data_IF_653351857769
#
_entry.id   IF_653351857769
#
_cell.length_a   1.000
_cell.length_b   1.000
_cell.length_c   1.000
_cell.angle_alpha   90.00
_cell.angle_beta   90.00
_cell.angle_gamma   90.00
#
_symmetry.space_group_name_H-M   'P 1'
#
loop_
_entity.id
_entity.type
_entity.pdbx_description
1 polymer ?
#
# COMPACT_ATOMS: atom_id res chain seq x y z
N UNK A 1 13.88 -23.46 46.64
CA UNK A 1 14.62 -22.95 45.64
C UNK A 1 13.67 -22.49 44.99
N UNK A 2 13.84 -21.35 44.42
CA UNK A 2 12.66 -21.37 43.20
C UNK A 2 14.10 -20.96 41.67
N UNK A 3 13.40 -21.90 40.90
CA UNK A 3 14.11 -21.66 40.12
C UNK A 3 13.58 -20.82 38.78
N UNK A 4 15.15 -19.70 38.37
CA UNK A 4 14.72 -19.07 37.94
C UNK A 4 14.95 -19.02 36.63
N UNK A 5 13.89 -18.92 35.81
CA UNK A 5 13.67 -19.05 34.02
C UNK A 5 14.12 -17.66 33.68
N UNK A 6 14.92 -17.31 33.53
CA UNK A 6 15.83 -16.08 32.52
C UNK A 6 15.62 -16.37 30.93
N UNK A 7 14.76 -15.75 30.69
CA UNK A 7 14.10 -16.03 28.91
C UNK A 7 14.85 -14.40 28.65
N UNK A 8 15.69 -15.16 28.05
CA UNK A 8 16.61 -14.53 27.10
C UNK A 8 16.03 -14.78 25.39
N UNK A 9 15.22 -14.32 25.51
CA UNK A 9 14.57 -13.79 23.84
C UNK A 9 15.37 -13.00 23.34
N UNK A 10 16.62 -13.34 23.13
CA UNK A 10 17.50 -12.79 21.83
C UNK A 10 16.20 -12.35 20.64
N UNK A 11 15.90 -11.13 20.88
CA UNK A 11 15.05 -10.32 19.80
C UNK A 11 16.82 -10.16 18.80
N UNK A 12 16.63 -10.94 17.60
CA UNK A 12 17.59 -10.90 16.55
C UNK A 12 16.60 -9.68 16.12
N UNK A 13 17.50 -8.82 16.07
CA UNK A 13 17.03 -7.49 14.88
C UNK A 13 16.88 -7.45 13.60
N UNK A 14 15.63 -8.58 13.15
CA UNK A 14 15.69 -8.92 11.80
C UNK A 14 15.63 -7.68 11.09
N UNK A 15 16.29 -6.91 10.03
CA UNK A 15 16.65 -6.01 9.61
C UNK A 15 15.71 -6.23 8.95
N UNK A 16 14.73 -4.87 9.11
CA UNK A 16 13.49 -4.38 8.69
C UNK A 16 13.47 -4.59 7.00
N UNK A 17 11.90 -4.64 7.15
CA UNK A 17 11.83 -4.88 5.00
C UNK A 17 11.77 -3.47 5.19
N UNK A 18 12.13 -2.72 4.33
CA UNK A 18 12.32 -1.52 3.97
C UNK A 18 12.95 -1.12 3.16
N UNK A 19 12.66 0.09 2.15
CA UNK A 19 12.95 0.90 0.92
C UNK A 19 12.74 1.83 1.28
N UNK A 20 13.75 2.66 0.85
CA UNK A 20 13.79 4.46 0.22
C UNK A 20 13.89 4.72 -1.50
N UNK A 21 13.32 5.33 -2.25
CA UNK A 21 12.89 5.28 -3.48
C UNK A 21 13.03 6.50 -3.81
N UNK A 22 13.67 7.51 -4.71
CA UNK A 22 13.44 8.80 -5.02
C UNK A 22 12.81 9.10 -6.33
N UNK A 23 11.97 9.77 -6.78
CA UNK A 23 12.02 10.07 -8.21
C UNK A 23 11.90 11.51 -8.63
N UNK A 24 12.84 11.75 -9.25
CA UNK A 24 12.94 13.10 -9.97
C UNK A 24 12.73 13.59 -11.46
N UNK A 25 11.88 14.20 -11.28
CA UNK A 25 11.54 14.39 -12.98
C UNK A 25 11.62 16.15 -13.38
N UNK A 26 11.46 16.40 -14.40
CA UNK A 26 10.68 17.76 -14.65
C UNK A 26 9.70 18.45 -14.03
N UNK A 27 8.84 17.31 -13.74
CA UNK A 27 7.73 17.92 -13.32
C UNK A 27 7.04 17.81 -11.65
N UNK A 28 7.79 16.54 -11.07
CA UNK A 28 7.61 15.88 -9.78
C UNK A 28 9.11 15.53 -9.13
N UNK A 29 9.39 16.16 -7.65
CA UNK A 29 9.98 15.61 -6.56
C UNK A 29 9.66 14.66 -5.50
N UNK A 30 9.58 13.43 -5.58
CA UNK A 30 8.93 12.08 -4.90
C UNK A 30 10.19 11.63 -4.06
N UNK A 31 10.00 11.55 -2.87
CA UNK A 31 10.36 11.07 -2.27
C UNK A 31 10.01 10.02 -1.23
N UNK A 32 9.93 8.47 -0.96
CA UNK A 32 9.19 7.63 -0.30
C UNK A 32 10.08 6.71 0.70
N UNK A 33 9.85 6.53 1.70
CA UNK A 33 10.46 5.34 2.57
C UNK A 33 9.14 4.56 2.86
N UNK A 34 9.39 3.48 2.58
CA UNK A 34 8.64 2.35 3.35
C UNK A 34 8.44 1.49 3.99
N UNK A 35 8.28 0.97 5.02
CA UNK A 35 8.62 -0.40 6.01
C UNK A 35 7.58 -1.16 6.32
N UNK A 36 7.53 -2.79 5.28
CA UNK A 36 6.05 -3.08 5.71
C UNK A 36 6.26 -3.90 7.01
N UNK A 37 7.53 -3.86 8.20
CA UNK A 37 6.84 -4.90 9.45
C UNK A 37 7.04 -3.44 10.51
N UNK A 38 6.64 -2.46 9.91
CA UNK A 38 6.08 -1.04 10.59
C UNK A 38 5.00 -1.53 12.13
N UNK A 39 4.67 -0.07 12.28
CA UNK A 39 3.82 -0.25 13.65
C UNK A 39 2.45 1.28 13.37
N UNK A 40 2.17 1.01 11.73
CA UNK A 40 1.68 2.69 11.64
C UNK A 40 2.05 3.63 11.46
N UNK A 41 3.30 3.78 11.57
CA UNK A 41 3.51 5.33 11.61
C UNK A 41 3.90 6.01 10.06
N UNK A 42 3.23 7.28 9.76
CA UNK A 42 3.26 7.97 9.19
C UNK A 42 3.76 9.69 9.04
N UNK A 43 4.52 9.80 8.15
CA UNK A 43 4.61 11.43 7.88
C UNK A 43 4.65 11.60 6.42
N UNK A 44 3.35 12.25 5.73
CA UNK A 44 2.90 12.39 4.47
C UNK A 44 2.84 14.04 4.34
N UNK A 45 3.58 14.27 3.38
CA UNK A 45 3.13 16.00 2.77
C UNK A 45 3.47 15.85 1.30
N UNK A 46 2.32 15.56 0.73
CA UNK A 46 2.55 15.25 -0.72
C UNK A 46 1.64 17.59 -1.21
N UNK A 47 1.37 17.94 -0.76
CA UNK A 47 0.45 19.19 -0.55
C UNK A 47 -0.75 19.10 -1.47
N UNK A 48 -1.37 17.75 -0.93
CA UNK A 48 -3.05 17.32 -1.07
C UNK A 48 -3.25 16.59 -0.05
N UNK A 49 -4.06 18.15 0.83
CA UNK A 49 -4.38 17.21 2.37
C UNK A 49 -4.96 16.21 2.30
N UNK A 50 -6.66 16.06 1.37
CA UNK A 50 -7.19 14.86 1.29
C UNK A 50 -6.17 13.32 0.82
N UNK A 51 -5.43 13.37 0.00
CA UNK A 51 -4.35 12.09 -0.62
C UNK A 51 -2.94 12.64 0.82
N UNK A 52 -2.98 13.12 1.71
CA UNK A 52 -2.02 13.08 2.60
C UNK A 52 -3.02 12.22 3.69
N UNK A 53 -3.94 12.28 3.99
CA UNK A 53 -5.17 11.67 4.70
C UNK A 53 -5.64 10.38 4.42
N UNK A 54 -5.18 9.71 3.08
CA UNK A 54 -5.41 8.50 2.54
C UNK A 54 -4.14 7.70 2.60
N UNK A 55 -2.87 8.34 2.49
CA UNK A 55 -1.85 7.66 2.51
C UNK A 55 -1.55 7.21 4.22
N UNK A 56 -1.67 8.01 4.86
CA UNK A 56 -1.79 7.94 6.75
C UNK A 56 -3.00 7.10 7.04
N UNK A 57 -3.83 6.78 6.63
CA UNK A 57 -4.94 5.98 6.62
C UNK A 57 -4.37 4.46 6.72
N UNK A 58 -3.94 4.65 4.90
CA UNK A 58 -3.17 3.34 4.44
C UNK A 58 -1.86 2.88 5.41
N UNK A 59 -0.92 3.72 5.87
CA UNK A 59 -0.25 3.47 7.20
C UNK A 59 -0.20 2.69 7.93
N UNK A 60 -1.31 3.28 8.59
CA UNK A 60 -1.80 3.23 10.13
C UNK A 60 -2.69 1.64 10.03
N UNK A 61 -3.49 1.64 8.81
CA UNK A 61 -4.44 0.38 8.71
C UNK A 61 -3.40 -0.94 7.84
N UNK A 62 -2.87 -0.60 7.49
CA UNK A 62 -1.30 -1.61 6.73
C UNK A 62 -0.28 -2.13 7.87
N UNK A 63 -0.41 -1.28 8.78
CA UNK A 63 0.80 -1.49 9.90
C UNK A 63 2.41 -1.14 9.26
N UNK A 64 2.07 0.03 8.12
CA UNK A 64 3.10 -0.12 8.29
C UNK A 64 3.97 1.26 8.52
N UNK A 65 5.34 1.62 8.26
CA UNK A 65 5.82 2.66 8.48
C UNK A 65 6.05 3.83 6.74
N UNK A 66 5.86 4.57 6.84
CA UNK A 66 5.65 5.59 5.34
C UNK A 66 6.09 6.99 6.20
N UNK A 67 7.03 7.27 5.14
CA UNK A 67 7.39 8.34 5.02
C UNK A 67 7.38 9.30 3.48
N UNK A 68 6.49 9.67 3.52
CA UNK A 68 5.99 10.51 1.93
C UNK A 68 6.51 12.08 2.12
N UNK A 69 7.48 12.56 0.94
CA UNK A 69 7.70 13.73 0.63
C UNK A 69 7.25 13.89 -1.15
N UNK A 70 6.35 14.84 -1.10
CA UNK A 70 6.00 15.18 -2.93
C UNK A 70 5.89 16.71 -3.04
N UNK A 71 6.00 17.17 -4.14
CA UNK A 71 5.48 18.07 -4.42
C UNK A 71 4.30 18.65 -5.38
N UNK A 72 3.70 20.15 -5.32
CA UNK A 72 2.69 20.00 -6.48
C UNK A 72 3.50 20.80 -7.19
N UNK A 73 4.28 21.26 -8.56
CA UNK A 73 5.03 22.06 -9.13
C UNK A 73 4.33 22.46 -10.57
N UNK A 74 3.37 20.99 -11.19
CA UNK A 74 2.43 21.16 -12.50
C UNK A 74 0.94 21.23 -11.63
N UNK A 75 1.08 19.73 -10.78
CA UNK A 75 -0.67 19.47 -11.10
C UNK A 75 -0.79 18.44 -9.56
N UNK A 76 -1.90 18.54 -9.44
CA UNK A 76 -2.36 17.17 -8.46
C UNK A 76 -2.10 15.71 -9.16
N UNK A 77 -2.48 15.80 -10.71
CA UNK A 77 -2.61 14.51 -11.49
C UNK A 77 -1.18 13.84 -11.16
N UNK A 78 0.39 14.57 -11.54
CA UNK A 78 1.27 13.96 -11.67
C UNK A 78 2.13 13.25 -10.58
N UNK A 79 1.46 14.62 -9.75
CA UNK A 79 2.08 14.48 -7.68
C UNK A 79 1.46 12.75 -7.51
N UNK A 80 0.27 12.38 -7.51
CA UNK A 80 -0.41 11.32 -7.33
C UNK A 80 -0.04 10.53 -8.10
N UNK A 81 -0.13 10.16 -9.59
CA UNK A 81 0.75 8.83 -10.34
C UNK A 81 1.99 8.66 -10.04
N UNK A 82 2.96 9.84 -10.13
CA UNK A 82 4.17 9.61 -9.32
C UNK A 82 4.66 9.06 -7.55
N UNK A 83 3.40 9.53 -7.00
CA UNK A 83 3.62 8.71 -5.64
C UNK A 83 3.29 7.44 -5.66
N UNK A 84 2.13 7.07 -6.85
CA UNK A 84 1.94 5.43 -6.71
C UNK A 84 2.72 5.05 -7.34
N UNK A 85 3.57 5.27 -8.47
CA UNK A 85 4.90 4.57 -8.96
C UNK A 85 6.19 4.63 -8.05
N UNK A 86 6.50 5.63 -7.60
CA UNK A 86 7.31 6.00 -6.69
C UNK A 86 6.63 4.32 -4.79
N UNK A 87 5.99 4.44 -4.25
CA UNK A 87 5.57 3.41 -3.47
C UNK A 87 5.54 2.60 -3.88
N UNK A 88 5.01 1.65 -5.30
CA UNK A 88 5.01 0.50 -5.80
C UNK A 88 6.45 -0.13 -6.13
N UNK A 89 7.40 0.70 -6.02
CA UNK A 89 8.54 0.62 -6.45
C UNK A 89 9.38 0.17 -4.88
N UNK A 90 9.26 1.08 -4.03
CA UNK A 90 8.97 0.92 -2.07
C UNK A 90 9.00 -0.30 -1.97
N UNK A 91 7.50 -0.75 -2.09
CA UNK A 91 6.59 -1.98 -1.58
C UNK A 91 7.97 -3.13 -2.35
N UNK A 92 7.66 -3.16 -3.56
CA UNK A 92 8.61 -4.05 -4.12
C UNK A 92 10.08 -4.30 -3.73
N UNK A 93 10.79 -3.43 -3.72
CA UNK A 93 12.08 -3.53 -3.04
C UNK A 93 12.37 -3.93 -1.71
N UNK A 94 11.13 -3.35 -0.98
CA UNK A 94 11.07 -3.87 0.45
C UNK A 94 10.52 -5.26 0.88
N UNK A 95 9.78 -6.17 -0.66
CA UNK A 95 9.47 -7.32 -0.53
C UNK A 95 10.81 -7.95 -0.71
N UNK A 96 11.93 -7.37 -1.11
CA UNK A 96 12.86 -8.36 -1.84
C UNK A 96 12.11 -9.72 -3.03
N UNK A 97 13.24 -10.55 -2.63
CA UNK A 97 13.02 -11.92 -2.90
C UNK A 97 11.16 -12.54 -2.69
N UNK A 98 10.68 -12.22 -2.12
CA UNK A 98 9.28 -12.91 -2.13
C UNK A 98 9.49 -13.95 -1.16
N UNK A 99 10.52 -14.48 -0.65
CA UNK A 99 10.86 -16.03 0.06
C UNK A 99 9.96 -15.64 1.16
N UNK A 100 8.73 -16.83 1.56
CA UNK A 100 8.27 -17.12 3.27
C UNK A 100 6.88 -16.54 2.83
N UNK A 101 6.70 -15.23 2.75
CA UNK A 101 5.30 -14.55 2.21
C UNK A 101 4.47 -15.13 2.09
N UNK A 102 3.29 -14.86 2.29
CA UNK A 102 1.63 -15.08 2.44
C UNK A 102 1.55 -15.40 0.66
N UNK A 103 1.73 -14.39 0.11
CA UNK A 103 1.74 -13.84 -1.18
C UNK A 103 0.04 -13.06 -2.08
N UNK A 104 -0.59 -14.04 -1.02
CA UNK A 104 -1.98 -13.62 -1.44
C UNK A 104 -2.61 -12.93 0.26
N UNK A 105 -3.42 -11.47 -0.03
CA UNK A 105 -3.98 -10.91 1.23
C UNK A 105 -4.95 -10.65 0.04
N UNK A 106 -6.47 -10.56 1.36
CA UNK A 106 -7.83 -10.26 0.86
C UNK A 106 -8.60 -9.27 1.78
N UNK A 107 -9.16 -8.45 1.92
CA UNK A 107 -9.80 -7.31 2.45
C UNK A 107 -11.44 -7.45 2.16
N UNK A 108 -12.71 -7.45 3.17
CA UNK A 108 -13.52 -6.85 3.00
C UNK A 108 -14.06 -5.69 3.74
N UNK A 109 -14.17 -4.48 3.76
CA UNK A 109 -14.06 -3.76 4.37
C UNK A 109 -15.19 -2.71 4.49
N UNK A 110 -15.44 -2.17 5.62
CA UNK A 110 -16.78 -1.59 5.41
C UNK A 110 -16.73 0.13 5.88
N UNK A 111 -17.18 0.88 5.41
CA UNK A 111 -17.01 2.35 6.30
C UNK A 111 -18.54 2.75 6.36
N UNK A 112 -19.17 3.46 6.74
CA UNK A 112 -20.50 3.60 7.08
C UNK A 112 -21.49 3.02 6.44
N UNK A 113 -21.93 3.85 5.56
CA UNK A 113 -22.34 3.35 4.02
C UNK A 113 -22.36 2.45 3.03
N UNK A 114 -20.92 2.23 3.36
CA UNK A 114 -20.41 2.13 1.90
C UNK A 114 -19.31 0.47 2.45
N UNK A 115 -19.19 -0.20 1.52
CA UNK A 115 -18.39 -1.78 1.56
C UNK A 115 -17.40 -1.80 0.21
N UNK A 116 -16.33 -1.84 0.51
CA UNK A 116 -15.18 -2.43 -0.57
C UNK A 116 -14.48 -3.73 -0.53
N UNK A 117 -14.39 -4.15 -1.24
CA UNK A 117 -13.46 -5.20 -1.68
C UNK A 117 -12.30 -4.94 -2.37
N UNK A 118 -11.16 -5.36 -1.65
CA UNK A 118 -9.85 -6.13 -2.01
C UNK A 118 -9.06 -6.94 -2.17
N UNK A 119 -8.42 -7.54 -3.04
CA UNK A 119 -7.81 -8.47 -3.23
C UNK A 119 -6.51 -8.54 -3.82
N UNK A 120 -4.87 -8.99 -3.26
CA UNK A 120 -3.93 -8.70 -3.89
C UNK A 120 -3.39 -10.27 -4.53
N UNK A 121 -2.85 -10.14 -5.77
CA UNK A 121 -1.54 -11.37 -5.85
C UNK A 121 -0.20 -10.51 -6.03
N UNK A 122 0.85 -10.86 -5.06
CA UNK A 122 2.31 -10.57 -5.46
C UNK A 122 3.08 -11.29 -6.75
N UNK A 123 2.49 -11.54 -7.24
CA UNK A 123 2.60 -12.22 -8.30
C UNK A 123 3.95 -12.02 -9.50
N UNK A 124 4.53 -10.75 -9.11
CA UNK A 124 5.52 -10.49 -10.39
C UNK A 124 5.21 -9.88 -11.71
N UNK A 125 3.47 -10.45 -11.99
CA UNK A 125 3.00 -9.94 -12.96
C UNK A 125 1.56 -8.76 -12.22
N UNK A 126 2.50 -7.39 -13.32
CA UNK A 126 0.93 -6.27 -13.01
C UNK A 126 -0.19 -6.69 -13.36
N UNK A 127 -1.32 -6.04 -12.99
CA UNK A 127 -2.74 -6.50 -13.38
C UNK A 127 -3.42 -5.26 -12.51
N UNK A 128 -4.46 -4.62 -13.08
CA UNK A 128 -5.19 -3.57 -12.43
C UNK A 128 -6.54 -4.02 -12.64
N UNK A 129 -7.75 -4.86 -11.63
CA UNK A 129 -9.02 -4.28 -11.97
C UNK A 129 -9.81 -3.39 -11.02
N UNK A 130 -10.11 -2.39 -11.48
CA UNK A 130 -10.91 -1.17 -10.68
C UNK A 130 -12.62 -1.22 -10.86
N UNK A 131 -12.96 -1.44 -10.11
CA UNK A 131 -14.61 -1.46 -10.41
C UNK A 131 -15.14 -0.65 -9.27
N UNK A 132 -15.21 0.72 -8.81
CA UNK A 132 -15.34 1.84 -8.49
C UNK A 132 -16.32 3.03 -9.11
N UNK A 133 -17.07 3.63 -8.76
CA UNK A 133 -17.76 4.68 -9.24
C UNK A 133 -17.69 5.83 -8.26
N UNK A 134 -17.93 7.65 -9.05
CA UNK A 134 -17.84 8.57 -8.00
C UNK A 134 -18.83 9.55 -8.40
N UNK A 135 -20.23 9.87 -7.22
CA UNK A 135 -21.09 10.56 -7.51
C UNK A 135 -20.69 11.93 -7.43
N UNK A 136 -19.56 12.74 -7.28
CA UNK A 136 -18.73 13.39 -7.12
C UNK A 136 -17.12 13.78 -7.99
N UNK A 137 -16.93 15.13 -8.58
CA UNK A 137 -15.54 14.80 -9.61
C UNK A 137 -14.45 15.22 -8.61
N UNK A 138 -14.55 15.63 -7.37
CA UNK A 138 -13.54 16.25 -6.17
C UNK A 138 -13.93 15.74 -4.94
N UNK A 139 -12.85 15.42 -4.06
CA UNK A 139 -13.10 15.32 -2.46
C UNK A 139 -12.13 16.67 -1.95
N UNK A 140 -12.44 17.86 -2.02
CA UNK A 140 -11.40 18.64 -1.64
C UNK A 140 -10.07 18.67 -2.46
N UNK A 141 -9.10 18.96 -2.69
CA UNK A 141 -8.28 19.35 -3.62
C UNK A 141 -7.91 17.97 -4.43
N UNK A 142 -8.82 16.92 -4.12
CA UNK A 142 -8.46 15.07 -5.15
C UNK A 142 -9.54 15.17 -5.88
N UNK A 143 -9.04 15.31 -7.45
CA UNK A 143 -9.66 15.03 -8.32
C UNK A 143 -10.15 12.80 -8.40
N UNK A 144 -11.16 12.75 -8.47
CA UNK A 144 -12.10 11.35 -8.26
C UNK A 144 -10.95 10.35 -8.90
N UNK A 145 -10.93 11.06 -10.13
CA UNK A 145 -9.93 10.35 -11.35
C UNK A 145 -9.21 9.61 -10.95
N UNK A 146 -7.99 10.15 -10.10
CA UNK A 146 -6.96 10.40 -9.77
C UNK A 146 -6.95 8.85 -8.84
N UNK A 147 -7.92 8.07 -8.26
CA UNK A 147 -8.10 7.10 -7.41
C UNK A 147 -7.69 5.87 -8.16
N UNK A 148 -8.09 5.68 -9.48
CA UNK A 148 -7.64 4.83 -10.35
C UNK A 148 -6.51 4.94 -10.91
N UNK A 149 -5.94 5.97 -11.23
CA UNK A 149 -4.45 6.28 -11.94
C UNK A 149 -3.49 5.54 -10.73
N UNK A 150 -3.77 6.38 -9.48
CA UNK A 150 -3.41 5.94 -8.10
C UNK A 150 -2.56 4.41 -8.01
N UNK A 151 -3.73 3.60 -8.25
CA UNK A 151 -3.87 2.56 -8.09
C UNK A 151 -3.23 1.44 -8.94
N UNK A 152 -3.14 1.84 -10.17
CA UNK A 152 -2.44 1.81 -11.47
C UNK A 152 -1.24 1.64 -11.21
N UNK A 153 -0.65 2.89 -10.91
CA UNK A 153 0.61 2.93 -11.12
C UNK A 153 1.27 2.46 -9.66
N UNK A 154 1.10 2.05 -8.45
CA UNK A 154 0.94 0.99 -7.76
C UNK A 154 1.17 -0.68 -8.44
N UNK A 155 0.08 -0.74 -8.85
CA UNK A 155 0.05 -2.38 -9.32
C UNK A 155 0.75 -2.78 -10.23
N UNK A 156 1.49 -2.01 -10.78
CA UNK A 156 2.59 -1.88 -12.33
C UNK A 156 3.62 -1.71 -11.72
N UNK A 157 4.59 -0.76 -10.92
CA UNK A 157 5.41 -0.24 -10.33
C UNK A 157 5.61 -1.54 -9.46
N UNK A 158 4.85 -2.03 -8.43
CA UNK A 158 4.58 -3.08 -7.58
C UNK A 158 4.77 -4.25 -8.14
N UNK A 159 4.44 -4.77 -9.59
CA UNK A 159 4.39 -5.98 -10.23
C UNK A 159 3.32 -6.47 -9.15
N UNK A 160 2.07 -6.36 -9.16
CA UNK A 160 1.17 -7.47 -8.38
C UNK A 160 -0.29 -7.31 -9.01
N UNK A 161 -1.29 -8.07 -9.09
CA UNK A 161 -2.30 -8.30 -9.41
C UNK A 161 -2.86 -7.50 -8.26
N UNK A 162 -3.96 -6.37 -9.07
CA UNK A 162 -4.18 -5.53 -7.50
C UNK A 162 -6.09 -5.61 -8.50
N UNK A 163 -7.07 -6.26 -7.06
CA UNK A 163 -8.28 -6.10 -7.80
C UNK A 163 -8.88 -5.00 -6.29
N UNK A 164 -9.31 -3.86 -6.75
CA UNK A 164 -10.40 -3.53 -6.06
C UNK A 164 -11.91 -3.42 -6.30
N UNK A 165 -13.07 -3.74 -5.54
CA UNK A 165 -14.44 -3.29 -6.43
C UNK A 165 -15.42 -2.79 -4.91
N UNK A 166 -16.09 -1.88 -5.27
CA UNK A 166 -16.87 -1.24 -4.42
C UNK A 166 -18.52 -1.72 -4.40
N UNK A 167 -18.93 -2.49 -3.62
CA UNK A 167 -19.65 -3.47 -3.40
C UNK A 167 -20.80 -2.64 -3.71
N UNK A 168 -20.74 -1.81 -2.74
CA UNK A 168 -22.15 -0.25 -2.76
C UNK A 168 -21.17 0.64 -1.96
N UNK A 169 -22.02 2.29 -2.21
CA UNK A 169 -21.46 3.21 -1.45
C UNK A 169 -21.97 4.43 -1.71
N UNK A 170 -22.32 5.72 -1.53
CA UNK A 170 -22.85 6.86 -1.87
C UNK A 170 -22.28 7.86 -1.74
N UNK A 171 -20.67 7.89 -0.27
CA UNK A 171 -20.39 9.41 -0.03
C UNK A 171 -18.74 8.80 -0.88
N UNK A 172 -18.24 9.99 -1.94
CA UNK A 172 -16.95 9.69 -2.71
C UNK A 172 -16.08 9.25 -1.60
N UNK A 173 -16.04 10.29 -0.57
CA UNK A 173 -15.07 10.71 0.43
C UNK A 173 -14.93 8.76 0.94
N UNK A 174 -16.27 8.36 1.52
CA UNK A 174 -15.95 7.57 2.10
C UNK A 174 -15.30 5.65 1.26
N UNK A 175 -16.17 6.08 0.28
CA UNK A 175 -15.73 4.96 -0.71
C UNK A 175 -14.00 5.14 -1.30
N UNK A 176 -13.68 6.28 -1.05
CA UNK A 176 -12.31 6.39 -1.58
C UNK A 176 -11.05 5.45 -0.28
N UNK A 177 -11.65 6.23 0.84
CA UNK A 177 -11.41 6.12 1.99
C UNK A 177 -11.26 4.43 2.13
N UNK A 178 -12.26 3.84 2.15
CA UNK A 178 -12.88 2.70 2.68
C UNK A 178 -11.69 1.63 1.57
N UNK A 179 -11.62 2.23 0.09
CA UNK A 179 -10.86 1.75 -0.87
C UNK A 179 -9.01 1.72 -0.46
N UNK A 180 -8.81 2.72 -0.02
CA UNK A 180 -7.26 3.07 0.56
C UNK A 180 -7.03 1.76 2.12
N UNK A 181 -8.01 1.86 2.90
CA UNK A 181 -7.81 0.99 3.81
C UNK A 181 -7.92 -0.72 3.85
N UNK A 182 -9.05 -0.82 2.56
CA UNK A 182 -8.93 -2.47 2.34
C UNK A 182 -7.15 -3.08 1.43
N UNK A 183 -7.08 -1.69 0.75
CA UNK A 183 -5.75 -1.88 -0.42
C UNK A 183 -4.06 -2.55 1.23
N UNK A 184 -4.72 -1.52 2.03
CA UNK A 184 -3.65 -1.98 3.21
C UNK A 184 -3.69 -3.08 4.06
N UNK A 185 -4.90 -3.70 3.85
CA UNK A 185 -5.08 -4.75 4.84
C UNK A 185 -5.30 -5.92 4.21
N UNK A 186 -5.13 -5.74 2.59
CA UNK A 186 -4.93 -6.82 1.26
C UNK A 186 -3.64 -7.18 1.58
N UNK A 187 -2.74 -5.90 1.53
CA UNK A 187 -0.96 -5.66 1.03
C UNK A 187 -0.66 -6.48 2.65
N UNK A 188 -0.92 -5.56 3.76
CA UNK A 188 -0.30 -6.35 4.77
C UNK A 188 -0.57 -7.73 5.25
N UNK A 189 -1.66 -8.64 4.38
CA UNK A 189 -1.74 -9.53 4.59
C UNK A 189 -0.99 -10.88 4.05
N UNK A 190 -1.35 -10.18 2.81
CA UNK A 190 -0.34 -10.84 1.36
C UNK A 190 1.54 -10.53 1.57
N UNK A 191 2.02 -9.47 2.64
CA UNK A 191 3.13 -9.63 2.98
C UNK A 191 3.99 -10.22 4.24
N UNK A 192 3.04 -10.90 4.62
CA UNK A 192 3.08 -11.18 6.16
C UNK A 192 4.01 -12.52 5.86
N UNK A 193 5.42 -12.46 6.83
CA UNK A 193 5.80 -13.45 6.68
C UNK A 193 5.21 -15.48 7.32
N UNK A 194 4.32 -16.29 6.62
CA UNK A 194 4.14 -17.45 6.78
C UNK A 194 5.70 -18.77 7.02
N UNK A 195 5.68 -19.42 8.42
CA UNK A 195 6.18 -19.90 8.51
C UNK A 195 6.29 -21.26 7.76
N UNK A 196 5.24 -21.88 7.23
CA UNK A 196 4.59 -22.73 6.62
C UNK A 196 5.29 -22.78 5.33
N UNK A 197 4.93 -21.69 4.40
CA UNK A 197 6.30 -21.70 3.01
C UNK A 197 7.29 -21.60 3.59
N UNK A 198 8.22 -22.79 2.71
CA UNK A 198 9.27 -22.55 2.55
C UNK A 198 9.83 -22.31 1.01
N UNK A 199 10.80 -21.15 1.34
CA UNK A 199 11.12 -20.38 -0.11
C UNK A 199 10.11 -19.80 -0.95
N UNK A 200 10.16 -19.75 -2.23
CA UNK A 200 9.10 -18.91 -3.05
C UNK A 200 7.71 -19.73 -3.23
N UNK A 201 6.53 -18.60 -2.88
CA UNK A 201 5.16 -19.05 -2.91
C UNK A 201 4.62 -19.69 -3.99
N UNK A 202 5.14 -20.51 -4.93
CA UNK A 202 5.01 -20.48 -6.47
C UNK A 202 5.36 -21.88 -7.30
N UNK A 203 4.38 -22.66 -7.84
CA UNK A 203 4.79 -23.97 -8.25
C UNK A 203 5.82 -23.78 -9.41
N UNK A 204 6.61 -22.23 -10.41
CA UNK A 204 6.77 -21.88 -11.02
C UNK A 204 8.55 -21.66 -10.81
N UNK A 205 8.46 -21.79 -9.48
CA UNK A 205 9.80 -21.20 -9.25
C UNK A 205 10.64 -20.13 -9.92
N UNK A 206 9.62 -18.88 -9.96
CA UNK A 206 9.92 -17.56 -9.88
C UNK A 206 8.25 -16.62 -9.76
N UNK A 207 8.99 -15.34 -8.94
CA UNK A 207 7.57 -14.75 -9.03
C UNK A 207 8.29 -12.87 -9.27
#
# INVERSE_FOLDING_TARGET
>A
MPIQLKSDLNREKVMGRNAKVIRKTSETDIEIYFETDGTGEAKVDTGIGFFDHMLKSFARHGLFNVKVKGDIEVDCHHTIEDTGIVLGEAIKKALGDKKSIRRYGSSLLPMDETLVMCAIDLSGRPYLVFDGTFNTDRVGYFDTEMVKEFFYAISYSAGMNLHIKEMYGENAHHIIEAMFKAFARALDEATRIDRRVTGLPTTKGAL
#
